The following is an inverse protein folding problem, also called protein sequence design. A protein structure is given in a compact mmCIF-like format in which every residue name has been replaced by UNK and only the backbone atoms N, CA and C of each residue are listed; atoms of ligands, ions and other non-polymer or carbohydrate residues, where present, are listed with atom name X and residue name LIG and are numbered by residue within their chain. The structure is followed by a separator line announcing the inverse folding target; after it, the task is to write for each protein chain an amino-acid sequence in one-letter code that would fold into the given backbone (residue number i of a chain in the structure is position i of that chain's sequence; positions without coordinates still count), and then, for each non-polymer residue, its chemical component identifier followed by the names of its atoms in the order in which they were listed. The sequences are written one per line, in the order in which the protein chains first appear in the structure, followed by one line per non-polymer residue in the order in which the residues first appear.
data_IF_183558345927
#
_entry.id   IF_183558345927
#
_cell.length_a   1.000
_cell.length_b   1.000
_cell.length_c   1.000
_cell.angle_alpha   90.00
_cell.angle_beta   90.00
_cell.angle_gamma   90.00
#
_symmetry.space_group_name_H-M   'P 1'
#
loop_
_entity.id
_entity.type
_entity.pdbx_description
1 polymer ?
#
# COMPACT_ATOMS: atom_id res chain seq x y z
N UNK A 1 -13.60 -14.73 23.75
CA UNK A 1 -14.15 -14.85 22.71
C UNK A 1 -13.51 -14.84 21.63
N UNK A 2 -14.13 -15.87 21.20
CA UNK A 2 -13.70 -16.30 19.55
C UNK A 2 -14.04 -15.18 18.84
N UNK A 3 -13.58 -14.78 17.06
CA UNK A 3 -13.64 -14.13 16.38
C UNK A 3 -15.50 -14.47 15.87
N UNK A 4 -15.85 -15.32 16.06
CA UNK A 4 -16.94 -15.69 15.97
C UNK A 4 -18.35 -14.93 16.55
N UNK A 5 -18.01 -15.93 18.10
CA UNK A 5 -18.64 -15.16 18.89
C UNK A 5 -18.36 -13.82 19.06
N UNK A 6 -17.53 -13.03 19.13
CA UNK A 6 -17.70 -11.45 18.70
C UNK A 6 -18.54 -10.93 17.54
N UNK A 7 -18.30 -11.60 16.34
CA UNK A 7 -19.38 -11.53 15.22
C UNK A 7 -20.35 -10.79 15.28
N UNK A 8 -20.84 -12.36 16.32
CA UNK A 8 -22.31 -12.40 16.69
C UNK A 8 -22.86 -11.34 17.71
N UNK A 9 -21.85 -10.85 18.95
CA UNK A 9 -22.17 -10.20 19.63
C UNK A 9 -22.00 -8.88 18.74
N UNK A 10 -21.77 -8.01 18.10
CA UNK A 10 -22.02 -7.16 16.70
C UNK A 10 -23.22 -6.97 16.27
N UNK A 11 -23.19 -8.45 15.94
CA UNK A 11 -24.87 -8.21 15.00
C UNK A 11 -25.95 -8.59 16.32
N UNK A 12 -25.82 -9.31 17.08
CA UNK A 12 -26.65 -9.15 18.37
C UNK A 12 -27.26 -7.35 18.92
N UNK A 13 -25.86 -6.90 18.61
CA UNK A 13 -26.68 -5.61 18.77
C UNK A 13 -26.76 -4.56 17.54
N UNK A 14 -27.28 -5.06 16.24
CA UNK A 14 -27.80 -4.40 15.47
C UNK A 14 -26.46 -4.20 14.06
N UNK A 15 -25.74 -4.51 14.43
CA UNK A 15 -24.26 -4.16 13.62
C UNK A 15 -24.24 -5.08 13.23
N UNK A 16 -24.08 -4.87 11.46
CA UNK A 16 -24.27 -5.74 10.30
C UNK A 16 -22.85 -5.77 10.29
N UNK A 17 -22.50 -7.26 10.28
CA UNK A 17 -20.99 -7.87 10.16
C UNK A 17 -20.61 -8.31 8.68
N UNK A 18 -19.50 -8.40 8.31
CA UNK A 18 -18.92 -9.60 7.23
C UNK A 18 -17.43 -9.63 7.53
N UNK A 19 -17.44 -11.00 6.36
CA UNK A 19 -15.98 -11.46 6.73
C UNK A 19 -14.62 -10.70 5.94
N UNK A 20 -13.66 -10.38 6.41
CA UNK A 20 -12.69 -9.83 6.27
C UNK A 20 -11.10 -10.50 6.13
N UNK A 21 -10.49 -10.62 5.21
CA UNK A 21 -9.37 -11.94 5.26
C UNK A 21 -8.89 -11.53 6.61
N UNK A 22 -8.71 -12.77 7.39
CA UNK A 22 -7.58 -12.28 8.47
C UNK A 22 -6.29 -12.82 8.39
N UNK A 23 -5.00 -13.15 9.68
CA UNK A 23 -3.88 -13.41 9.15
C UNK A 23 -3.44 -15.04 9.75
N UNK A 24 -2.97 -15.49 8.79
CA UNK A 24 -2.59 -17.02 9.25
C UNK A 24 -1.56 -17.33 10.21
N UNK A 25 -1.37 -18.36 10.82
CA UNK A 25 -0.26 -18.68 12.04
C UNK A 25 1.21 -18.24 11.73
N UNK A 26 1.60 -17.96 10.13
CA UNK A 26 2.45 -17.84 9.44
C UNK A 26 2.66 -16.42 9.16
N UNK A 27 1.58 -15.30 9.87
CA UNK A 27 1.61 -13.94 9.20
C UNK A 27 1.18 -13.65 8.42
N UNK A 28 0.60 -14.61 7.43
CA UNK A 28 0.28 -13.78 5.78
C UNK A 28 -1.25 -13.63 5.40
N UNK A 29 -1.78 -13.00 4.89
CA UNK A 29 -3.03 -13.20 4.68
C UNK A 29 -3.57 -14.02 4.21
N UNK A 30 -4.62 -14.55 4.75
CA UNK A 30 -5.63 -15.45 4.15
C UNK A 30 -6.44 -15.92 2.49
N UNK A 31 -6.13 -14.53 2.14
CA UNK A 31 -6.24 -14.57 1.04
C UNK A 31 -5.15 -15.67 -0.51
N UNK A 32 -4.41 -15.82 0.50
CA UNK A 32 -2.98 -16.45 -0.52
C UNK A 32 -2.37 -15.81 -0.86
N UNK A 33 -2.58 -14.45 -1.41
CA UNK A 33 -2.02 -13.66 -2.63
C UNK A 33 -0.53 -13.03 -1.82
N UNK A 34 0.71 -13.56 -2.51
CA UNK A 34 1.88 -13.43 -1.84
C UNK A 34 1.99 -11.99 -1.48
N UNK A 35 1.76 -11.04 -2.61
CA UNK A 35 1.68 -9.47 -2.63
C UNK A 35 0.46 -8.90 -2.35
N UNK A 36 0.10 -9.46 -0.73
CA UNK A 36 -1.59 -8.96 -0.70
C UNK A 36 -0.94 -7.29 -0.33
N UNK A 37 -1.69 -6.41 -0.69
CA UNK A 37 -1.31 -4.86 -0.66
C UNK A 37 -1.94 -4.50 0.76
N UNK A 38 -3.47 -5.11 1.35
CA UNK A 38 -3.98 -4.86 2.46
C UNK A 38 -4.26 -5.95 3.18
N UNK A 39 -3.09 -6.78 4.03
CA UNK A 39 -3.25 -7.72 4.65
C UNK A 39 -4.14 -7.72 5.66
N UNK A 40 -4.99 -8.67 5.80
CA UNK A 40 -5.74 -8.39 6.95
C UNK A 40 -7.16 -7.71 6.89
N UNK A 41 -7.33 -6.62 5.75
CA UNK A 41 -8.22 -5.17 5.58
C UNK A 41 -8.79 -5.34 4.79
N UNK A 42 -8.96 -6.43 3.98
CA UNK A 42 -10.04 -6.49 2.44
C UNK A 42 -11.33 -7.71 2.76
N UNK A 43 -12.32 -7.38 2.13
CA UNK A 43 -13.53 -8.19 2.23
C UNK A 43 -13.12 -9.94 1.70
N UNK A 44 -13.50 -11.64 2.27
CA UNK A 44 -13.44 -12.37 1.80
C UNK A 44 -14.54 -12.29 0.30
N UNK A 45 -15.76 -11.78 0.96
CA UNK A 45 -16.73 -11.96 -0.12
C UNK A 45 -16.74 -11.19 -1.25
N UNK A 46 -17.25 -11.92 -2.41
CA UNK A 46 -17.69 -11.20 -3.47
C UNK A 46 -18.81 -9.58 -3.56
N UNK A 47 -18.49 -8.80 -3.62
CA UNK A 47 -19.44 -7.67 -3.11
C UNK A 47 -19.19 -7.28 -2.01
N UNK A 48 -18.59 -7.84 -1.45
CA UNK A 48 -17.75 -6.90 0.05
C UNK A 48 -18.47 -6.75 1.09
N UNK A 49 -18.75 -5.76 1.72
CA UNK A 49 -19.37 -5.29 2.84
C UNK A 49 -20.73 -4.83 2.83
N UNK A 50 -21.22 -4.33 1.42
CA UNK A 50 -22.55 -4.53 1.04
C UNK A 50 -23.53 -5.76 1.27
N UNK A 51 -22.76 -6.84 1.45
CA UNK A 51 -23.45 -8.24 1.76
C UNK A 51 -23.55 -8.44 3.47
N UNK A 52 -22.84 -7.13 4.27
CA UNK A 52 -22.95 -7.69 5.62
C UNK A 52 -24.29 -7.83 6.12
N UNK A 53 -24.59 -8.94 7.18
CA UNK A 53 -25.85 -9.01 7.63
C UNK A 53 -25.62 -9.23 9.09
N UNK A 54 -27.00 -8.94 10.01
CA UNK A 54 -27.38 -9.68 11.20
C UNK A 54 -27.79 -10.83 11.56
N UNK A 55 -27.55 -11.27 10.38
CA UNK A 55 -28.66 -13.29 10.47
C UNK A 55 -27.57 -13.89 11.23
N UNK A 56 -27.37 -14.02 12.38
CA UNK A 56 -27.05 -15.14 12.95
C UNK A 56 -26.79 -16.35 12.40
N UNK A 57 -27.44 -17.08 11.59
CA UNK A 57 -27.27 -18.13 11.14
C UNK A 57 -26.20 -17.86 9.56
N UNK A 58 -25.93 -17.11 8.89
CA UNK A 58 -25.57 -16.76 7.68
C UNK A 58 -23.69 -16.45 8.73
N UNK A 59 -23.91 -15.32 9.60
CA UNK A 59 -22.83 -15.26 10.05
C UNK A 59 -22.09 -16.35 10.74
N UNK A 60 -22.93 -17.76 11.20
CA UNK A 60 -22.73 -18.74 11.84
C UNK A 60 -21.58 -19.34 10.74
N UNK A 61 -22.01 -19.30 9.49
CA UNK A 61 -22.30 -20.08 8.37
C UNK A 61 -20.73 -19.60 6.81
N UNK A 62 -20.57 -18.30 7.48
CA UNK A 62 -19.08 -17.68 7.19
C UNK A 62 -18.23 -17.84 8.30
N UNK A 63 -18.36 -17.87 9.32
CA UNK A 63 -17.34 -18.10 10.51
C UNK A 63 -16.86 -19.68 10.31
N UNK A 64 -17.54 -20.77 9.99
CA UNK A 64 -17.44 -22.02 9.62
C UNK A 64 -16.54 -22.06 9.13
N UNK A 65 -16.67 -21.27 7.32
CA UNK A 65 -16.07 -21.71 6.04
C UNK A 65 -14.76 -20.61 6.35
N UNK A 66 -14.59 -19.99 7.35
CA UNK A 66 -13.66 -19.02 7.03
C UNK A 66 -13.12 -18.69 8.87
N UNK A 67 -13.09 -19.69 9.68
CA UNK A 67 -12.75 -19.38 11.29
C UNK A 67 -11.79 -18.19 11.81
N UNK A 68 -10.28 -17.87 10.52
CA UNK A 68 -9.86 -16.95 10.83
C UNK A 68 -10.16 -15.53 10.56
N UNK A 69 -11.84 -15.52 9.87
CA UNK A 69 -11.78 -13.86 8.93
C UNK A 69 -11.82 -12.93 10.25
N UNK A 70 -11.34 -12.07 10.28
CA UNK A 70 -11.17 -10.40 10.41
C UNK A 70 -12.90 -10.41 10.49
N UNK A 71 -13.27 -9.56 11.65
CA UNK A 71 -14.60 -9.16 11.44
C UNK A 71 -14.64 -7.40 10.84
N UNK A 72 -15.26 -7.37 9.79
CA UNK A 72 -15.78 -5.87 9.35
C UNK A 72 -17.01 -5.47 9.27
N UNK A 73 -16.87 -4.25 9.31
CA UNK A 73 -18.33 -3.30 9.52
C UNK A 73 -18.11 -2.30 8.64
N UNK A 74 -19.39 -2.32 7.95
CA UNK A 74 -20.06 -1.24 6.91
C UNK A 74 -20.06 -0.21 8.06
N UNK A 75 -19.77 1.48 7.18
CA UNK A 75 -19.64 2.32 8.00
C UNK A 75 -21.21 3.19 7.08
N UNK A 76 -21.79 4.11 7.61
CA UNK A 76 -22.89 5.08 6.84
C UNK A 76 -23.70 4.36 7.37
N UNK A 77 -25.00 4.88 7.19
CA UNK A 77 -26.43 4.29 7.19
C UNK A 77 -26.51 2.37 7.15
N UNK A 78 -25.54 2.00 6.81
CA UNK A 78 -25.91 0.59 6.99
C UNK A 78 -25.46 0.24 8.34
N UNK A 79 -24.90 0.52 9.27
CA UNK A 79 -24.51 0.66 10.53
C UNK A 79 -24.81 1.41 11.71
N UNK A 80 -25.04 2.42 10.95
CA UNK A 80 -25.68 3.64 11.91
C UNK A 80 -24.44 4.19 12.27
N UNK A 81 -23.17 4.18 12.25
CA UNK A 81 -21.66 4.00 12.60
C UNK A 81 -21.05 5.21 11.45
N UNK A 82 -20.53 6.31 12.18
CA UNK A 82 -19.65 7.44 11.20
C UNK A 82 -18.34 6.76 11.86
N UNK A 83 -17.17 6.57 10.92
CA UNK A 83 -15.36 6.66 11.80
C UNK A 83 -14.04 7.60 11.34
N UNK A 84 -13.82 8.33 12.48
CA UNK A 84 -12.29 8.70 12.28
C UNK A 84 -11.71 8.06 12.37
N UNK A 85 -11.07 7.41 11.54
CA UNK A 85 -9.70 6.72 11.46
C UNK A 85 -8.18 7.38 11.47
N UNK A 86 -7.74 7.18 12.68
CA UNK A 86 -6.34 7.87 12.82
C UNK A 86 -5.45 6.89 12.22
N UNK A 87 -4.45 7.19 11.66
CA UNK A 87 -3.25 6.08 11.21
C UNK A 87 -1.96 6.96 12.01
N UNK A 88 -1.32 5.68 12.29
CA UNK A 88 0.09 6.16 12.63
C UNK A 88 1.09 6.73 11.69
N UNK A 89 0.72 6.02 10.72
CA UNK A 89 1.69 6.74 9.41
C UNK A 89 1.02 8.07 9.07
N UNK A 90 2.32 8.81 8.06
CA UNK A 90 2.07 10.17 7.57
C UNK A 90 1.85 11.12 9.07
N UNK A 91 2.07 11.07 9.64
CA UNK A 91 1.99 11.71 11.30
C UNK A 91 0.63 12.22 11.45
N UNK A 92 -0.27 11.07 11.37
CA UNK A 92 -1.49 11.09 11.73
C UNK A 92 -2.11 11.12 13.00
N UNK A 93 -1.36 10.91 13.67
CA UNK A 93 -1.82 11.19 15.09
C UNK A 93 -0.87 12.11 15.95
N UNK A 94 -0.51 13.37 15.37
CA UNK A 94 0.35 14.57 15.54
C UNK A 94 -0.51 15.14 14.36
N UNK A 95 -0.82 14.99 13.39
CA UNK A 95 -1.76 15.96 12.39
C UNK A 95 -3.15 15.61 13.46
N UNK A 96 -3.75 14.51 14.02
CA UNK A 96 -5.07 14.47 14.90
C UNK A 96 -4.81 15.36 15.97
N UNK A 97 -3.95 15.16 16.94
CA UNK A 97 -3.71 16.07 17.90
C UNK A 97 -3.50 17.34 17.91
N UNK A 98 -3.03 17.68 16.36
CA UNK A 98 -3.28 19.50 15.76
C UNK A 98 -4.57 20.29 15.96
N UNK A 99 -5.40 19.03 15.25
CA UNK A 99 -6.66 19.42 14.77
C UNK A 99 -7.88 19.42 16.00
N UNK A 100 -7.65 17.77 16.75
CA UNK A 100 -8.60 18.57 18.17
C UNK A 100 -8.08 19.38 19.00
N UNK A 101 -6.91 20.22 18.82
CA UNK A 101 -6.32 21.24 19.59
C UNK A 101 -7.07 22.21 19.08
N UNK A 102 -7.35 22.70 17.52
CA UNK A 102 -8.04 23.65 17.32
C UNK A 102 -9.26 23.58 16.62
N UNK A 103 -9.77 22.08 17.11
CA UNK A 103 -11.71 22.69 16.72
C UNK A 103 -12.08 21.88 18.21
N UNK A 104 -11.19 21.96 19.37
CA UNK A 104 -11.49 21.32 20.61
C UNK A 104 -13.05 21.30 21.00
N UNK A 105 -13.61 22.55 21.62
CA UNK A 105 -14.84 23.04 21.44
C UNK A 105 -15.96 22.57 20.56
N UNK A 106 -15.52 21.71 19.53
CA UNK A 106 -16.11 21.72 18.24
C UNK A 106 -16.32 20.32 17.94
N UNK A 107 -15.44 20.02 17.85
CA UNK A 107 -15.61 18.50 18.20
C UNK A 107 -15.87 17.68 19.68
N UNK A 108 -16.74 17.07 20.59
CA UNK A 108 -17.07 16.61 21.54
C UNK A 108 -16.01 15.05 21.43
N UNK A 109 -15.24 14.49 22.60
CA UNK A 109 -14.51 13.13 22.77
C UNK A 109 -15.19 12.06 22.10
N UNK A 110 -14.87 11.34 21.10
CA UNK A 110 -15.77 10.15 20.74
C UNK A 110 -15.96 9.19 21.53
N UNK A 111 -17.06 8.94 22.02
CA UNK A 111 -17.31 7.63 23.02
C UNK A 111 -16.68 6.36 23.27
N UNK A 112 -16.47 5.97 21.89
CA UNK A 112 -16.22 4.77 21.47
C UNK A 112 -14.82 5.09 20.65
N UNK A 113 -13.93 4.23 21.06
CA UNK A 113 -12.23 4.30 20.65
C UNK A 113 -11.74 3.00 20.11
N UNK A 114 -11.56 2.57 19.60
CA UNK A 114 -10.92 1.09 19.22
C UNK A 114 -9.25 1.71 18.56
N UNK A 115 -8.45 1.01 19.30
CA UNK A 115 -6.83 0.80 18.94
C UNK A 115 -6.67 0.10 17.95
N UNK A 116 -6.30 0.30 16.79
CA UNK A 116 -5.77 -0.26 15.85
C UNK A 116 -4.54 -1.15 15.80
N UNK A 117 -4.50 -2.07 15.15
CA UNK A 117 -2.93 -3.11 15.10
C UNK A 117 -1.80 -2.47 14.67
N UNK A 118 -1.79 -1.14 13.75
CA UNK A 118 -1.23 -0.70 13.59
C UNK A 118 -0.56 0.89 14.23
N UNK A 119 -0.88 1.03 15.63
CA UNK A 119 -0.32 1.99 16.06
C UNK A 119 -1.55 2.99 15.97
N UNK A 120 -2.75 3.33 15.49
CA UNK A 120 -3.55 4.42 15.03
C UNK A 120 -4.88 3.79 15.99
N UNK A 121 -5.80 4.52 15.98
CA UNK A 121 -7.14 5.04 16.87
C UNK A 121 -8.37 4.65 15.45
N UNK A 122 -9.53 3.83 16.05
CA UNK A 122 -10.92 4.61 15.43
C UNK A 122 -11.78 5.36 16.13
N UNK A 123 -12.39 6.28 16.52
CA UNK A 123 -12.89 6.95 17.05
C UNK A 123 -14.60 6.72 16.41
N UNK A 124 -15.71 6.29 16.92
CA UNK A 124 -16.87 6.29 16.57
C UNK A 124 -17.74 6.89 16.78
N UNK A 125 -18.24 7.76 15.47
CA UNK A 125 -19.67 8.38 16.03
C UNK A 125 -21.06 7.32 15.77
N UNK A 126 -21.82 8.06 16.30
CA UNK A 126 -23.65 7.92 15.11
C UNK A 126 -23.30 9.25 14.18
N UNK A 127 -24.38 8.49 13.02
CA UNK A 127 -24.45 9.13 11.85
C UNK A 127 -25.44 10.61 12.48
N UNK A 128 -25.24 11.64 11.62
CA UNK A 128 -25.67 13.06 11.98
C UNK A 128 -27.04 13.30 12.38
N UNK A 129 -27.39 13.84 13.62
CA UNK A 129 -28.64 13.77 14.14
C UNK A 129 -29.65 13.97 12.92
N UNK A 130 -29.32 15.16 12.11
CA UNK A 130 -30.11 15.60 10.93
C UNK A 130 -30.82 14.22 9.91
N UNK A 131 -29.93 12.89 9.90
CA UNK A 131 -30.17 12.06 9.18
C UNK A 131 -29.75 11.88 7.92
N UNK A 132 -28.63 13.20 7.53
CA UNK A 132 -28.45 13.34 6.00
C UNK A 132 -27.18 12.41 6.20
N UNK A 133 -26.89 11.52 4.92
CA UNK A 133 -25.77 11.04 4.36
C UNK A 133 -24.59 11.45 4.42
N UNK A 134 -23.88 11.59 4.67
CA UNK A 134 -22.15 11.76 5.14
C UNK A 134 -20.90 10.72 4.36
N UNK A 135 -20.77 10.84 3.58
CA UNK A 135 -19.92 10.38 2.15
C UNK A 135 -18.36 9.75 3.08
N UNK A 136 -17.75 9.06 2.63
CA UNK A 136 -16.21 8.80 3.13
C UNK A 136 -15.04 9.91 2.68
N UNK A 137 -13.94 10.20 3.00
CA UNK A 137 -13.02 11.51 2.66
C UNK A 137 -11.33 11.22 3.27
N UNK A 138 -10.64 10.78 2.83
CA UNK A 138 -9.47 10.59 2.69
C UNK A 138 -8.79 11.93 2.66
N UNK A 139 -7.48 12.42 3.35
CA UNK A 139 -6.66 13.66 3.70
C UNK A 139 -7.54 15.23 3.39
N UNK A 140 -8.57 14.81 3.72
CA UNK A 140 -10.25 16.01 3.99
C UNK A 140 -9.05 16.83 4.77
N UNK A 141 -9.09 18.27 4.14
CA UNK A 141 -8.76 19.73 5.16
C UNK A 141 -7.45 19.55 5.05
N UNK A 142 -6.29 18.78 4.75
CA UNK A 142 -5.22 18.54 4.41
C UNK A 142 -4.84 18.19 5.65
N UNK A 143 -5.47 16.99 6.22
CA UNK A 143 -5.22 16.14 7.50
C UNK A 143 -4.78 14.65 6.77
N UNK A 144 -3.70 14.63 6.58
CA UNK A 144 -2.93 13.57 6.33
C UNK A 144 -3.18 12.12 7.14
N UNK A 145 -2.99 11.63 7.07
CA UNK A 145 -3.58 10.61 8.31
C UNK A 145 -4.37 10.30 8.52
N UNK A 146 -5.41 10.87 8.05
CA UNK A 146 -6.97 10.90 9.05
C UNK A 146 -8.06 10.47 7.94
N UNK A 147 -8.62 9.47 7.86
CA UNK A 147 -9.12 8.71 6.75
C UNK A 147 -10.79 9.23 7.52
N UNK A 148 -11.58 9.57 6.67
CA UNK A 148 -13.43 9.44 7.57
C UNK A 148 -14.40 8.91 6.39
N UNK A 149 -14.53 7.56 7.52
CA UNK A 149 -15.79 6.77 6.89
C UNK A 149 -16.62 6.75 7.50
N UNK A 150 -17.29 7.18 6.36
CA UNK A 150 -19.23 7.19 6.67
C UNK A 150 -19.86 6.48 4.86
N UNK A 151 -20.48 6.43 4.73
CA UNK A 151 -21.19 5.36 3.73
C UNK A 151 -20.28 5.19 2.55
N UNK A 152 -21.04 4.08 2.14
CA UNK A 152 -19.81 3.45 0.82
C UNK A 152 -18.57 3.03 1.80
N UNK A 153 -18.12 3.04 2.84
CA UNK A 153 -16.78 2.48 3.52
C UNK A 153 -17.19 1.31 4.47
N UNK A 154 -16.14 1.18 4.98
CA UNK A 154 -16.28 -0.13 6.41
C UNK A 154 -14.71 0.23 7.26
N UNK A 155 -14.80 -0.68 8.26
CA UNK A 155 -13.56 -0.35 9.11
C UNK A 155 -13.27 -1.98 9.45
N UNK A 156 -12.23 -2.62 10.27
CA UNK A 156 -12.09 -3.81 10.48
C UNK A 156 -12.12 -3.20 11.97
N UNK A 157 -13.02 -4.17 12.76
CA UNK A 157 -13.50 -4.35 14.34
C UNK A 157 -12.43 -4.95 15.27
N UNK A 158 -12.78 -5.04 16.44
CA UNK A 158 -12.12 -5.54 17.26
C UNK A 158 -12.86 -6.95 17.58
N UNK A 159 -12.41 -8.52 17.87
CA UNK A 159 -11.07 -8.35 18.19
C UNK A 159 -10.09 -9.03 17.18
N UNK A 160 -10.07 -8.13 15.68
CA UNK A 160 -9.59 -8.63 14.96
C UNK A 160 -8.07 -8.63 14.72
N UNK A 161 -7.32 -9.49 13.63
CA UNK A 161 -5.87 -9.56 13.96
C UNK A 161 -5.46 -8.10 12.81
N UNK A 162 -4.30 -7.53 12.99
CA UNK A 162 -3.34 -7.17 12.24
C UNK A 162 -2.35 -7.97 11.33
N UNK A 163 -1.75 -7.53 10.62
CA UNK A 163 -0.55 -8.54 10.11
C UNK A 163 0.67 -8.37 10.57
N UNK A 164 0.75 -7.29 11.70
CA UNK A 164 1.64 -7.32 12.61
C UNK A 164 0.93 -8.50 13.65
N UNK A 165 0.71 -9.34 13.92
CA UNK A 165 0.35 -9.98 15.14
C UNK A 165 -0.72 -9.15 15.86
N UNK A 166 -0.73 -8.18 16.19
CA UNK A 166 -1.73 -7.07 17.53
C UNK A 166 -2.72 -6.86 17.06
N UNK A 167 -3.82 -7.42 18.15
CA UNK A 167 -5.26 -7.32 17.69
C UNK A 167 -5.51 -5.80 18.43
N UNK A 168 -6.54 -5.80 17.20
CA UNK A 168 -7.93 -4.95 17.21
C UNK A 168 -8.01 -5.00 18.92
N UNK A 169 -8.47 -3.46 19.70
CA UNK A 169 -8.89 -3.64 20.86
C UNK A 169 -9.46 -3.05 21.04
N UNK A 170 -11.07 -2.52 21.75
CA UNK A 170 -11.51 -1.37 22.48
C UNK A 170 -10.67 -0.86 23.59
N UNK A 171 -10.71 0.75 23.57
CA UNK A 171 -9.79 1.53 24.85
C UNK A 171 -10.49 0.87 25.97
N UNK A 172 -9.86 1.00 26.94
CA UNK A 172 -10.26 0.76 28.39
C UNK A 172 -11.93 0.85 29.15
N UNK A 173 -12.50 0.09 29.19
CA UNK A 173 -13.74 0.12 29.40
C UNK A 173 -15.01 0.00 28.84
N UNK A 174 -14.93 -0.06 27.30
CA UNK A 174 -16.00 -0.61 26.61
C UNK A 174 -16.46 -2.06 26.50
N UNK A 175 -17.96 -2.67 26.40
CA UNK A 175 -17.93 -4.26 26.20
C UNK A 175 -19.45 -4.10 25.89
N UNK A 176 -19.56 -5.01 24.49
CA UNK A 176 -21.36 -5.49 23.84
C UNK A 176 -21.88 -5.96 24.76
N UNK A 177 -21.25 -6.17 26.08
CA UNK A 177 -22.39 -6.57 27.30
C UNK A 177 -23.42 -5.69 27.66
N UNK A 178 -23.23 -4.04 27.89
CA UNK A 178 -22.97 -3.20 28.19
C UNK A 178 -23.88 -2.23 26.89
N UNK A 179 -24.67 -2.62 26.47
CA UNK A 179 -25.41 -1.34 25.74
C UNK A 179 -25.88 -0.61 25.71
N UNK A 180 -25.55 -0.28 27.07
CA UNK A 180 -25.30 1.30 27.35
C UNK A 180 -24.78 2.29 26.50
N UNK A 181 -23.42 1.27 26.59
CA UNK A 181 -22.33 2.33 25.75
C UNK A 181 -22.34 2.63 24.11
N UNK A 182 -23.21 1.41 23.60
CA UNK A 182 -23.95 2.05 22.25
C UNK A 182 -24.38 3.26 22.30
N UNK A 183 -25.70 3.19 23.56
CA UNK A 183 -25.94 4.51 23.63
C UNK A 183 -25.69 5.84 24.12
N UNK A 184 -24.70 5.72 24.64
CA UNK A 184 -23.97 6.57 24.81
C UNK A 184 -22.91 7.45 23.18
N UNK A 185 -23.24 7.20 22.41
CA UNK A 185 -21.80 7.55 21.15
C UNK A 185 -22.93 8.81 20.44
N UNK A 186 -21.65 9.30 20.14
CA UNK A 186 -21.99 11.34 20.32
C UNK A 186 -22.17 11.52 18.57
N UNK A 187 -23.46 12.10 18.26
CA UNK A 187 -23.46 12.00 16.81
C UNK A 187 -22.43 12.77 16.20
N UNK A 188 -22.33 12.57 14.53
CA UNK A 188 -20.74 13.11 14.52
C UNK A 188 -20.77 14.68 14.14
N UNK A 189 -20.04 15.01 14.68
CA UNK A 189 -19.97 16.37 14.81
C UNK A 189 -20.02 17.69 13.55
N UNK A 190 -21.11 18.91 13.56
CA UNK A 190 -21.46 19.24 12.45
C UNK A 190 -19.89 20.00 11.85
N UNK A 191 -18.70 20.40 12.56
CA UNK A 191 -17.40 20.92 12.12
C UNK A 191 -16.61 19.74 11.38
N UNK A 192 -17.10 18.27 11.71
CA UNK A 192 -16.70 17.11 10.71
C UNK A 192 -17.12 17.54 9.62
N UNK A 193 -18.77 17.61 9.71
CA UNK A 193 -19.66 17.29 8.37
C UNK A 193 -19.33 18.28 7.34
N UNK A 194 -19.12 19.73 7.59
CA UNK A 194 -18.91 21.04 7.06
C UNK A 194 -17.48 20.75 6.37
N UNK A 195 -16.55 19.86 6.86
CA UNK A 195 -15.14 19.73 6.31
C UNK A 195 -15.17 18.99 5.52
N UNK A 196 -15.86 17.93 5.29
CA UNK A 196 -16.20 16.92 4.23
C UNK A 196 -16.95 17.50 3.30
N UNK A 197 -18.14 18.50 3.49
CA UNK A 197 -19.21 19.27 2.55
C UNK A 197 -18.29 19.77 1.56
N UNK A 198 -17.49 21.21 2.37
CA UNK A 198 -16.58 21.78 1.77
C UNK A 198 -15.67 21.12 0.81
N UNK A 199 -15.12 20.00 1.42
CA UNK A 199 -13.95 19.37 0.56
C UNK A 199 -14.88 19.23 -0.77
N UNK A 200 -16.57 18.11 -0.84
CA UNK A 200 -17.09 18.22 -1.75
C UNK A 200 -17.36 19.20 -2.55
N UNK A 201 -17.96 20.03 -2.26
CA UNK A 201 -17.94 21.36 -2.83
C UNK A 201 -16.82 21.74 -3.28
N UNK A 202 -15.56 22.13 -3.01
CA UNK A 202 -14.46 22.46 -3.53
C UNK A 202 -14.05 21.42 -4.68
N UNK A 203 -14.46 20.35 -4.51
CA UNK A 203 -14.30 20.21 -5.96
C UNK A 203 -15.06 19.74 -6.99
N UNK A 204 -16.38 20.49 -6.72
CA UNK A 204 -17.39 20.37 -7.99
C UNK A 204 -17.16 22.44 -8.10
N UNK A 205 -16.61 23.02 -7.38
CA UNK A 205 -16.63 24.57 -7.59
C UNK A 205 -15.25 25.12 -7.40
N UNK A 206 -14.39 25.15 -8.74
CA UNK A 206 -13.16 25.92 -8.89
C UNK A 206 -11.87 25.85 -8.04
N UNK A 207 -11.16 24.57 -8.37
CA UNK A 207 -10.13 24.85 -8.84
C UNK A 207 -9.62 24.31 -10.20
N UNK A 208 -8.88 24.58 -11.15
CA UNK A 208 -8.66 23.78 -12.41
C UNK A 208 -7.50 22.62 -12.06
N UNK A 209 -7.64 21.73 -12.82
CA UNK A 209 -7.06 20.65 -12.60
C UNK A 209 -5.67 20.54 -12.85
N UNK A 210 -5.21 21.06 -11.95
CA UNK A 210 -3.46 21.15 -12.45
C UNK A 210 -2.82 19.73 -13.06
N UNK A 211 -1.20 20.21 -13.10
CA UNK A 211 -0.76 19.03 -13.55
C UNK A 211 -0.26 17.34 -13.22
N UNK A 212 -0.93 16.27 -13.18
CA UNK A 212 -1.00 15.59 -12.53
C UNK A 212 -1.90 14.88 -12.27
N UNK A 213 -2.97 15.12 -11.97
CA UNK A 213 -4.74 14.69 -11.83
C UNK A 213 -5.74 15.22 -13.10
N UNK A 214 -5.43 15.25 -14.10
CA UNK A 214 -5.99 15.76 -15.48
C UNK A 214 -6.55 14.40 -15.91
N UNK A 215 -5.82 13.27 -16.27
CA UNK A 215 -6.10 12.20 -17.05
C UNK A 215 -7.25 11.19 -16.32
N UNK A 216 -7.19 11.25 -14.79
CA UNK A 216 -8.11 10.36 -13.97
C UNK A 216 -9.47 11.19 -13.83
N UNK A 217 -9.12 12.46 -13.89
CA UNK A 217 -10.33 13.39 -14.00
C UNK A 217 -10.90 13.31 -15.03
N UNK A 218 -10.29 13.32 -16.59
CA UNK A 218 -11.11 13.51 -17.46
C UNK A 218 -11.99 11.90 -17.88
N UNK A 219 -11.08 11.37 -17.26
CA UNK A 219 -11.39 9.62 -17.34
C UNK A 219 -12.78 9.51 -16.84
N UNK A 220 -12.90 9.84 -15.36
CA UNK A 220 -14.22 10.39 -15.11
C UNK A 220 -14.94 10.80 -15.33
N UNK A 221 -15.00 11.64 -15.99
CA UNK A 221 -16.19 12.60 -17.12
C UNK A 221 -16.72 11.69 -18.39
N UNK A 222 -15.69 10.98 -19.27
CA UNK A 222 -16.22 10.14 -19.93
C UNK A 222 -16.63 9.11 -19.22
N UNK A 223 -16.39 8.37 -18.19
CA UNK A 223 -17.16 7.48 -17.80
C UNK A 223 -18.68 7.85 -17.50
N UNK A 224 -18.93 9.30 -16.83
CA UNK A 224 -19.87 9.55 -16.49
C UNK A 224 -20.87 9.99 -17.89
N UNK A 225 -20.53 11.20 -18.56
CA UNK A 225 -21.21 11.38 -19.88
C UNK A 225 -21.68 10.16 -20.56
N UNK A 226 -21.27 8.86 -20.32
CA UNK A 226 -21.64 7.79 -21.01
C UNK A 226 -22.62 7.08 -20.42
N UNK A 227 -22.94 7.12 -19.08
CA UNK A 227 -23.86 6.72 -18.32
C UNK A 227 -24.65 7.25 -18.21
N UNK A 228 -24.73 8.90 -18.60
CA UNK A 228 -25.82 9.25 -18.50
C UNK A 228 -26.32 9.55 -19.70
N UNK A 229 -25.87 8.31 -21.11
CA UNK A 229 -26.59 8.50 -22.16
C UNK A 229 -25.91 9.46 -23.32
N UNK A 230 -24.65 9.96 -22.99
CA UNK A 230 -24.36 10.62 -24.21
C UNK A 230 -23.74 9.62 -25.27
N UNK A 231 -24.12 9.53 -26.50
CA UNK A 231 -23.75 8.74 -27.64
C UNK A 231 -21.95 8.90 -27.85
N UNK A 232 -21.90 7.69 -27.93
CA UNK A 232 -20.49 7.49 -27.89
C UNK A 232 -19.76 8.46 -29.22
N UNK A 233 -20.49 8.75 -30.11
CA UNK A 233 -20.17 9.63 -31.02
C UNK A 233 -19.64 11.08 -31.03
N UNK A 234 -20.46 11.10 -29.81
CA UNK A 234 -20.66 12.57 -28.84
C UNK A 234 -19.28 12.90 -27.50
N UNK A 235 -19.25 11.61 -26.84
CA UNK A 235 -18.39 11.59 -26.17
C UNK A 235 -16.95 12.42 -26.20
N UNK A 236 -16.58 12.24 -27.18
CA UNK A 236 -15.29 13.46 -27.16
C UNK A 236 -15.40 14.09 -26.84
N UNK A 237 -16.60 15.11 -27.45
CA UNK A 237 -16.75 16.74 -27.55
C UNK A 237 -17.06 16.54 -26.23
N UNK A 238 -17.74 16.07 -25.70
CA UNK A 238 -18.21 16.40 -24.20
C UNK A 238 -17.14 16.43 -23.59
N UNK A 239 -16.37 15.57 -23.37
CA UNK A 239 -14.75 15.51 -22.42
C UNK A 239 -13.95 16.54 -23.21
N UNK A 240 -13.93 17.04 -24.29
CA UNK A 240 -12.81 17.77 -24.72
C UNK A 240 -13.27 18.89 -24.29
N UNK A 241 -14.48 19.78 -24.46
CA UNK A 241 -15.24 20.74 -23.36
C UNK A 241 -14.68 20.97 -22.18
N UNK A 242 -14.74 19.70 -21.23
CA UNK A 242 -14.10 19.40 -19.99
C UNK A 242 -12.91 19.80 -19.80
N UNK A 243 -12.12 19.09 -20.79
CA UNK A 243 -10.80 19.60 -20.26
C UNK A 243 -10.39 21.04 -21.19
N UNK A 244 -10.71 21.97 -21.63
CA UNK A 244 -10.49 23.02 -22.18
C UNK A 244 -11.22 24.31 -20.85
N UNK A 245 -12.13 23.42 -20.00
CA UNK A 245 -12.78 24.80 -19.14
C UNK A 245 -11.98 24.33 -17.75
N UNK A 246 -12.03 23.27 -17.38
CA UNK A 246 -11.48 22.35 -16.03
C UNK A 246 -9.92 22.01 -15.98
N UNK A 247 -9.42 21.59 -17.07
CA UNK A 247 -7.78 21.45 -16.79
C UNK A 247 -6.83 22.88 -17.22
N UNK A 248 -5.79 22.54 -16.50
CA UNK A 248 -4.78 23.52 -16.45
C UNK A 248 -3.12 23.41 -16.32
N UNK A 249 -2.62 22.83 -17.48
CA UNK A 249 -3.18 23.19 -19.11
C UNK A 249 -3.88 22.20 -19.31
N UNK A 250 -4.89 22.65 -20.51
CA UNK A 250 -5.21 21.94 -20.94
C UNK A 250 -4.50 20.65 -21.46
N UNK A 251 -4.92 19.15 -21.49
CA UNK A 251 -4.34 17.92 -22.22
C UNK A 251 -4.51 18.00 -23.57
N UNK A 252 -3.37 17.62 -24.27
CA UNK A 252 -3.72 17.46 -25.97
C UNK A 252 -4.99 16.18 -26.55
N UNK A 253 -5.41 17.01 -27.64
CA UNK A 253 -6.05 16.21 -28.24
C UNK A 253 -6.00 14.56 -28.38
N UNK A 254 -5.23 14.60 -28.77
CA UNK A 254 -4.59 13.06 -28.96
C UNK A 254 -4.82 12.27 -27.05
N UNK A 255 -4.38 13.04 -26.36
CA UNK A 255 -4.40 12.10 -25.15
C UNK A 255 -5.90 12.40 -24.75
N UNK A 256 -6.73 13.23 -24.63
CA UNK A 256 -8.14 13.36 -24.61
C UNK A 256 -8.76 12.05 -25.33
N UNK A 257 -8.11 12.14 -26.43
CA UNK A 257 -8.74 11.18 -27.57
C UNK A 257 -8.63 9.82 -27.04
N UNK A 258 -7.57 8.92 -26.87
CA UNK A 258 -7.18 7.95 -26.28
C UNK A 258 -7.78 7.93 -24.72
N UNK A 259 -7.94 8.62 -23.94
CA UNK A 259 -8.86 8.43 -22.53
C UNK A 259 -10.23 8.48 -23.02
N UNK A 260 -10.86 8.63 -24.04
CA UNK A 260 -12.40 8.27 -24.25
C UNK A 260 -12.58 7.29 -24.99
N UNK A 261 -11.24 6.81 -25.62
CA UNK A 261 -11.53 5.67 -26.47
C UNK A 261 -11.04 4.22 -25.01
N UNK A 262 -10.18 4.80 -24.26
CA UNK A 262 -9.87 3.82 -23.31
C UNK A 262 -11.36 3.52 -22.25
N UNK A 263 -12.45 4.55 -22.18
CA UNK A 263 -13.21 4.87 -21.38
C UNK A 263 -14.69 3.95 -22.37
N UNK A 264 -14.79 3.73 -23.43
CA UNK A 264 -15.15 2.70 -24.43
C UNK A 264 -15.10 1.61 -24.32
N UNK A 265 -13.80 0.81 -24.56
CA UNK A 265 -13.19 -0.33 -24.48
C UNK A 265 -13.48 -0.90 -23.05
N UNK A 266 -13.70 -0.31 -21.93
CA UNK A 266 -13.58 -0.94 -20.55
C UNK A 266 -14.96 -2.06 -20.32
N UNK A 267 -16.06 -1.96 -21.32
CA UNK A 267 -17.27 -2.34 -20.97
C UNK A 267 -17.12 -3.75 -22.53
N UNK A 268 -16.49 -3.62 -23.09
CA UNK A 268 -16.30 -4.79 -24.38
C UNK A 268 -15.41 -5.72 -23.35
N UNK A 269 -14.40 -5.47 -22.25
CA UNK A 269 -13.43 -6.69 -21.57
C UNK A 269 -14.50 -7.24 -20.58
N UNK A 270 -15.25 -6.50 -20.12
CA UNK A 270 -16.46 -7.04 -19.27
C UNK A 270 -17.66 -8.02 -19.56
N UNK A 271 -17.64 -8.16 -21.25
CA UNK A 271 -19.17 -9.10 -21.46
C UNK A 271 -18.20 -10.02 -22.46
N UNK A 272 -17.23 -10.43 -22.52
CA UNK A 272 -16.35 -12.09 -23.52
C UNK A 272 -16.00 -12.54 -22.80
N UNK A 273 -16.00 -13.09 -21.29
CA UNK A 273 -15.73 -14.35 -20.67
C UNK A 273 -16.33 -15.57 -20.20
N UNK A 274 -16.07 -16.24 -21.55
CA UNK A 274 -16.62 -18.12 -21.20
C UNK A 274 -15.04 -18.90 -22.39
N UNK A 275 -15.00 -19.71 -22.24
CA UNK A 275 -13.65 -20.43 -22.22
C UNK A 275 -13.07 -21.10 -23.92
N UNK A 276 -11.78 -21.08 -23.36
CA UNK A 276 -10.51 -21.43 -24.42
C UNK A 276 -10.90 -22.81 -24.73
N UNK A 277 -10.41 -23.36 -26.30
CA UNK A 277 -10.19 -24.07 -27.16
C UNK A 277 -9.17 -23.83 -27.43
N UNK A 278 -8.21 -24.77 -28.19
CA UNK A 278 -7.07 -24.50 -29.17
C UNK A 278 -6.90 -24.61 -30.44
N UNK A 279 -6.18 -24.00 -31.77
CA UNK A 279 -5.61 -24.71 -32.36
C UNK A 279 -5.14 -23.61 -33.36
N UNK A 280 -3.60 -23.52 -34.03
CA UNK A 280 -2.48 -22.54 -34.19
C UNK A 280 -2.97 -21.89 -35.40
N UNK A 281 -2.34 -20.45 -35.33
CA UNK A 281 -2.35 -19.63 -36.55
C UNK A 281 -0.40 -19.42 -36.47
N UNK A 282 -0.41 -19.65 -37.76
CA UNK A 282 1.09 -18.93 -38.59
C UNK A 282 0.82 -17.49 -38.34
N UNK A 283 1.70 -16.45 -38.78
CA UNK A 283 1.87 -15.45 -39.57
C UNK A 283 1.73 -14.14 -39.31
N UNK A 284 1.79 -13.72 -38.16
CA UNK A 284 1.97 -12.19 -37.97
C UNK A 284 2.70 -12.06 -36.18
N UNK A 285 3.45 -11.67 -35.60
CA UNK A 285 3.76 -11.17 -34.41
C UNK A 285 3.11 -10.27 -34.19
N UNK A 286 1.87 -10.34 -33.28
CA UNK A 286 1.05 -9.34 -32.43
C UNK A 286 1.90 -8.31 -31.91
N UNK A 287 1.70 -7.06 -32.28
CA UNK A 287 2.06 -5.93 -31.78
C UNK A 287 2.43 -5.92 -29.97
N UNK A 288 1.30 -6.78 -28.94
CA UNK A 288 2.11 -7.22 -27.60
C UNK A 288 2.78 -8.20 -27.67
N UNK A 289 3.84 -9.48 -28.52
CA UNK A 289 4.53 -10.20 -28.73
C UNK A 289 6.36 -9.35 -28.85
N UNK A 290 5.93 -8.30 -29.30
CA UNK A 290 6.86 -7.84 -29.65
C UNK A 290 7.17 -6.72 -28.66
N UNK A 291 6.00 -6.09 -27.97
CA UNK A 291 6.18 -5.70 -26.79
C UNK A 291 6.87 -6.38 -25.75
N UNK A 292 6.44 -7.27 -25.26
CA UNK A 292 7.46 -8.33 -24.50
C UNK A 292 8.67 -8.68 -24.98
N UNK A 293 9.14 -9.19 -26.17
CA UNK A 293 9.87 -9.58 -26.53
C UNK A 293 11.13 -7.91 -26.19
N UNK A 294 10.74 -6.96 -26.73
CA UNK A 294 11.61 -6.17 -26.65
C UNK A 294 11.75 -5.18 -24.99
N UNK A 295 10.79 -5.71 -23.66
CA UNK A 295 11.09 -5.27 -22.81
C UNK A 295 12.37 -6.35 -21.93
N UNK A 296 12.15 -7.64 -22.86
CA UNK A 296 12.88 -9.34 -22.13
C UNK A 296 14.17 -8.63 -22.52
N UNK A 297 14.16 -7.76 -23.81
CA UNK A 297 15.80 -7.52 -24.21
C UNK A 297 16.07 -6.40 -23.51
N UNK A 298 15.39 -5.38 -22.72
CA UNK A 298 16.21 -4.34 -22.01
C UNK A 298 16.59 -4.75 -20.78
N UNK A 299 16.40 -6.07 -20.45
CA UNK A 299 16.98 -7.18 -19.36
C UNK A 299 18.43 -7.90 -19.16
N UNK A 300 18.88 -7.85 -20.46
CA UNK A 300 19.76 -8.65 -20.89
C UNK A 300 21.33 -8.26 -20.49
N UNK A 301 21.49 -7.38 -19.40
CA UNK A 301 22.40 -6.78 -18.65
C UNK A 301 22.16 -7.13 -16.93
N UNK A 302 20.75 -7.59 -16.84
CA UNK A 302 20.52 -8.15 -15.38
C UNK A 302 20.90 -9.07 -14.83
N UNK A 303 21.31 -9.43 -13.55
CA UNK A 303 21.43 -10.56 -13.01
C UNK A 303 20.26 -10.97 -12.16
N UNK A 304 19.88 -12.07 -12.62
CA UNK A 304 18.97 -12.39 -11.55
C UNK A 304 18.66 -13.98 -10.62
N UNK A 305 18.49 -13.86 -9.62
CA UNK A 305 18.73 -14.55 -8.29
C UNK A 305 18.14 -15.07 -7.16
N UNK A 306 17.96 -16.54 -6.93
CA UNK A 306 17.43 -15.99 -5.49
C UNK A 306 18.19 -16.14 -4.22
N UNK A 307 16.91 -15.54 -3.11
CA UNK A 307 17.47 -16.06 -1.92
C UNK A 307 17.05 -17.56 -1.12
N UNK A 308 17.93 -17.61 0.09
CA UNK A 308 17.67 -19.25 0.84
C UNK A 308 16.43 -19.16 1.19
N UNK A 309 15.40 -18.56 0.80
CA UNK A 309 14.11 -18.63 1.13
C UNK A 309 13.04 -18.51 -0.23
N UNK A 310 13.82 -18.93 -1.36
CA UNK A 310 13.48 -18.70 -2.63
C UNK A 310 12.31 -17.37 -2.89
N UNK A 311 13.13 -15.86 -2.70
CA UNK A 311 12.37 -14.94 -3.10
C UNK A 311 13.24 -14.76 -4.56
N UNK A 312 12.69 -14.22 -5.17
CA UNK A 312 13.61 -13.98 -6.70
C UNK A 312 13.53 -12.00 -6.84
N UNK A 313 15.12 -12.11 -6.84
CA UNK A 313 15.37 -10.52 -7.14
C UNK A 313 16.24 -10.70 -8.47
N UNK A 314 16.78 -9.26 -8.25
CA UNK A 314 17.28 -9.02 -9.59
C UNK A 314 18.59 -7.94 -9.38
N UNK A 315 19.61 -7.86 -9.61
CA UNK A 315 20.48 -7.14 -9.37
C UNK A 315 20.94 -6.20 -11.24
N UNK A 316 20.55 -4.93 -11.27
CA UNK A 316 21.18 -4.21 -12.39
C UNK A 316 21.34 -3.11 -12.36
N UNK A 317 22.12 -2.39 -12.94
CA UNK A 317 22.44 -1.19 -13.16
C UNK A 317 21.43 0.14 -12.87
N UNK A 318 21.53 1.42 -12.09
CA UNK A 318 20.65 2.50 -12.04
C UNK A 318 21.46 3.51 -12.55
N UNK A 319 21.19 4.53 -13.15
CA UNK A 319 21.70 6.44 -13.09
C UNK A 319 21.51 6.84 -11.72
N UNK A 320 22.78 6.96 -11.05
CA UNK A 320 22.89 7.32 -9.87
C UNK A 320 22.78 9.38 -10.65
N UNK A 321 21.91 9.95 -9.52
CA UNK A 321 21.75 11.78 -9.58
C UNK A 321 23.13 12.37 -8.69
N UNK A 322 23.74 11.27 -7.64
CA UNK A 322 24.56 11.87 -6.54
C UNK A 322 25.90 11.34 -6.98
N UNK A 323 26.14 10.50 -8.17
CA UNK A 323 27.13 10.17 -9.03
C UNK A 323 27.51 10.54 -10.59
N UNK A 324 28.28 10.95 -11.16
CA UNK A 324 28.80 10.60 -12.09
C UNK A 324 29.17 9.17 -12.92
N UNK A 325 28.01 8.50 -12.82
CA UNK A 325 28.02 7.16 -13.40
C UNK A 325 26.38 6.40 -13.60
N UNK A 326 26.66 5.05 -13.37
CA UNK A 326 25.90 3.82 -12.72
C UNK A 326 26.39 3.12 -11.34
N UNK A 327 25.20 2.68 -10.33
CA UNK A 327 25.74 1.92 -9.30
C UNK A 327 24.75 0.59 -9.57
N UNK A 328 24.64 -0.36 -9.09
CA UNK A 328 24.03 -1.49 -9.07
C UNK A 328 23.08 -1.93 -7.93
N UNK A 329 21.48 -2.46 -7.87
CA UNK A 329 20.96 -2.10 -7.18
C UNK A 329 20.43 -3.58 -7.03
N UNK A 330 19.68 -3.80 -5.92
CA UNK A 330 19.69 -5.02 -5.94
C UNK A 330 17.73 -5.28 -5.30
N UNK A 331 16.57 -5.25 -6.73
CA UNK A 331 15.20 -5.53 -6.40
C UNK A 331 14.63 -6.59 -6.19
N UNK A 332 13.53 -6.78 -5.52
CA UNK A 332 12.54 -8.13 -5.89
C UNK A 332 11.81 -7.95 -7.24
N UNK A 333 11.94 -8.89 -8.13
CA UNK A 333 11.38 -9.14 -9.55
C UNK A 333 10.21 -8.07 -9.50
N UNK A 334 9.05 -8.76 -8.84
CA UNK A 334 7.96 -8.10 -9.10
C UNK A 334 7.64 -6.96 -8.73
N UNK A 335 9.00 -6.21 -7.88
CA UNK A 335 8.52 -4.98 -6.83
C UNK A 335 8.22 -3.91 -8.16
N UNK A 336 7.43 -2.45 -7.90
CA UNK A 336 6.70 -1.69 -8.45
C UNK A 336 7.93 -0.62 -8.73
N UNK A 337 9.16 -0.78 -8.15
CA UNK A 337 10.27 0.21 -8.41
C UNK A 337 10.65 -0.62 -9.83
N UNK A 338 11.39 -1.67 -9.93
CA UNK A 338 11.44 -2.68 -11.15
C UNK A 338 10.76 -1.98 -11.98
N UNK A 339 9.51 -2.89 -11.79
CA UNK A 339 8.58 -2.09 -12.83
C UNK A 339 8.53 -0.81 -13.36
N UNK A 340 9.03 0.26 -12.90
CA UNK A 340 8.94 2.06 -13.29
C UNK A 340 10.17 1.44 -13.67
N UNK A 341 10.99 0.72 -13.94
CA UNK A 341 12.52 0.82 -14.41
C UNK A 341 12.22 0.27 -15.87
N UNK A 342 12.08 -0.50 -15.90
CA UNK A 342 11.49 -1.16 -17.28
C UNK A 342 10.67 -0.36 -18.32
N UNK A 343 9.42 0.49 -17.26
CA UNK A 343 8.71 0.75 -18.06
C UNK A 343 9.60 2.31 -18.77
N UNK A 344 10.01 3.06 -17.66
CA UNK A 344 11.13 4.19 -18.05
C UNK A 344 12.14 4.25 -19.48
N UNK A 345 12.57 2.77 -18.98
CA UNK A 345 13.52 2.11 -19.80
C UNK A 345 13.31 2.29 -21.70
N UNK A 346 11.89 1.30 -21.22
CA UNK A 346 10.92 1.13 -22.50
C UNK A 346 10.85 2.32 -23.20
N UNK A 347 9.92 3.43 -21.90
CA UNK A 347 9.84 4.40 -23.08
C UNK A 347 10.66 5.64 -23.32
N UNK A 348 11.78 5.40 -23.07
CA UNK A 348 12.77 6.10 -23.41
C UNK A 348 13.73 5.50 -25.13
N UNK A 349 13.50 4.04 -25.16
CA UNK A 349 13.70 3.38 -26.15
C UNK A 349 12.96 3.36 -27.54
N UNK A 350 11.83 3.22 -27.06
CA UNK A 350 10.55 3.22 -28.21
C UNK A 350 9.78 4.62 -28.10
N UNK A 351 9.47 5.28 -27.28
CA UNK A 351 9.08 6.77 -27.27
C UNK A 351 7.30 5.68 -27.26
N UNK A 352 7.20 4.84 -26.70
CA UNK A 352 5.86 4.50 -26.21
C UNK A 352 5.04 3.45 -25.06
N UNK A 353 3.85 4.00 -24.47
CA UNK A 353 3.74 2.89 -23.20
C UNK A 353 3.55 1.79 -23.54
N UNK A 354 3.83 0.84 -22.32
CA UNK A 354 3.88 -0.35 -21.99
C UNK A 354 2.64 -0.56 -21.07
N UNK A 355 1.98 -1.70 -21.63
CA UNK A 355 0.92 -1.83 -21.10
C UNK A 355 0.89 -2.45 -19.33
N UNK A 356 0.20 -2.40 -18.98
CA UNK A 356 0.64 -3.31 -17.74
C UNK A 356 0.22 -4.72 -17.28
N UNK A 357 -0.92 -5.53 -18.23
CA UNK A 357 -0.52 -6.35 -18.43
C UNK A 357 0.69 -7.35 -19.29
N UNK A 358 0.86 -6.44 -20.16
CA UNK A 358 2.48 -6.93 -20.79
C UNK A 358 3.70 -7.10 -19.56
N UNK A 359 3.84 -6.09 -19.08
CA UNK A 359 4.60 -5.80 -18.25
C UNK A 359 4.62 -6.78 -16.78
N UNK A 360 3.09 -7.13 -16.44
CA UNK A 360 3.66 -8.07 -15.72
C UNK A 360 3.56 -9.56 -15.78
N UNK A 361 3.16 -9.44 -17.50
CA UNK A 361 3.96 -11.09 -17.81
C UNK A 361 5.20 -11.18 -18.29
N UNK A 362 5.88 -10.10 -18.31
CA UNK A 362 7.43 -10.19 -18.42
C UNK A 362 7.85 -10.52 -16.82
N UNK A 363 7.15 -9.80 -16.02
CA UNK A 363 8.08 -10.09 -14.64
C UNK A 363 7.39 -11.36 -14.05
N UNK A 364 6.42 -11.91 -14.23
CA UNK A 364 5.97 -13.23 -14.08
C UNK A 364 6.99 -14.30 -14.41
N UNK A 365 6.97 -14.02 -16.23
CA UNK A 365 8.17 -15.02 -16.84
C UNK A 365 9.44 -14.74 -15.79
N UNK A 366 10.22 -14.10 -15.58
CA UNK A 366 11.08 -14.21 -14.91
C UNK A 366 11.60 -14.26 -13.85
N UNK A 367 10.03 -14.24 -13.06
CA UNK A 367 10.04 -14.83 -11.87
C UNK A 367 10.31 -16.08 -11.61
N UNK A 368 9.38 -16.62 -12.41
CA UNK A 368 9.40 -17.65 -12.68
C UNK A 368 10.42 -18.77 -13.37
N UNK A 369 11.31 -18.21 -14.38
CA UNK A 369 12.43 -18.53 -14.43
C UNK A 369 13.66 -18.59 -13.89
N UNK A 370 13.77 -17.29 -12.50
CA UNK A 370 14.92 -17.83 -11.32
C UNK A 370 14.30 -18.33 -10.96
N UNK A 371 13.15 -18.63 -10.09
CA UNK A 371 12.46 -19.95 -8.58
C UNK A 371 12.48 -21.25 -9.30
N UNK A 372 13.24 -21.83 -10.59
CA UNK A 372 13.81 -22.85 -11.12
C UNK A 372 15.56 -22.54 -11.44
N UNK A 373 16.08 -21.79 -10.81
CA UNK A 373 17.28 -21.10 -11.66
C UNK A 373 18.45 -21.89 -10.44
N UNK A 374 19.84 -21.87 -10.46
CA UNK A 374 20.35 -22.50 -9.49
C UNK A 374 21.01 -21.45 -8.92
N UNK A 375 20.82 -19.78 -9.40
CA UNK A 375 21.61 -18.61 -8.61
C UNK A 375 21.53 -18.07 -7.63
N UNK A 376 21.93 -18.64 -7.11
CA UNK A 376 21.60 -18.29 -5.33
C UNK A 376 22.38 -17.78 -4.62
N UNK A 377 21.92 -16.50 -3.55
CA UNK A 377 22.83 -15.34 -2.91
C UNK A 377 21.78 -15.50 -1.45
N UNK A 378 22.83 -15.31 -0.20
CA UNK A 378 22.23 -14.31 0.37
C UNK A 378 21.76 -12.80 0.58
N UNK A 379 21.04 -12.73 0.99
CA UNK A 379 20.54 -11.10 0.81
C UNK A 379 20.72 -10.02 2.19
N UNK A 380 21.54 -9.27 2.03
CA UNK A 380 21.92 -8.44 3.48
C UNK A 380 21.51 -7.59 3.12
N UNK A 381 21.02 -6.81 4.45
CA UNK A 381 20.81 -5.30 4.86
C UNK A 381 21.61 -4.24 4.80
N UNK A 382 22.43 -4.76 5.68
CA UNK A 382 23.42 -3.32 6.26
C UNK A 382 24.92 -4.56 6.39
N UNK A 383 25.14 -5.48 6.96
CA UNK A 383 26.28 -6.62 7.51
C UNK A 383 26.29 -7.67 6.26
N UNK A 384 27.59 -8.13 5.85
CA UNK A 384 27.69 -9.16 5.38
C UNK A 384 28.80 -10.07 5.68
N UNK A 385 29.09 -11.34 5.71
CA UNK A 385 30.37 -11.76 5.62
C UNK A 385 30.59 -12.71 4.26
N UNK A 386 31.58 -12.65 3.72
CA UNK A 386 32.33 -13.49 2.69
C UNK A 386 33.82 -14.21 3.03
N UNK A 387 33.65 -15.34 3.26
CA UNK A 387 35.30 -15.97 3.96
C UNK A 387 35.38 -15.27 4.73
N UNK A 388 36.65 -14.59 4.99
CA UNK A 388 37.08 -13.97 6.50
C UNK A 388 37.10 -12.31 6.16
N UNK A 389 36.29 -11.56 5.59
CA UNK A 389 35.88 -10.51 5.00
C UNK A 389 34.46 -9.95 5.25
N UNK A 390 34.39 -8.92 6.31
CA UNK A 390 33.08 -8.54 6.96
C UNK A 390 33.06 -7.25 5.71
N UNK A 391 31.77 -7.25 5.65
CA UNK A 391 31.28 -6.00 4.72
C UNK A 391 30.29 -5.23 5.30
N UNK A 392 29.80 -3.85 4.97
CA UNK A 392 29.01 -3.08 5.54
C UNK A 392 28.73 -2.01 4.49
N UNK A 393 27.48 -2.02 4.48
CA UNK A 393 26.67 -0.82 3.71
C UNK A 393 26.44 0.09 4.16
N UNK A 394 27.17 1.27 3.44
CA UNK A 394 27.01 2.94 4.63
C UNK A 394 25.41 3.13 4.01
N UNK A 395 25.02 2.66 3.31
CA UNK A 395 23.81 2.94 3.04
C UNK A 395 23.71 5.01 2.40
N UNK A 396 24.52 5.11 2.06
CA UNK A 396 25.09 6.24 1.29
C UNK A 396 24.34 6.72 0.27
N UNK A 397 24.04 8.00 -0.32
CA UNK A 397 24.16 8.22 -1.59
C UNK A 397 25.06 8.02 -2.76
N UNK A 398 26.03 7.76 -2.50
CA UNK A 398 27.50 7.39 -3.05
C UNK A 398 27.35 5.84 -2.94
N UNK A 399 26.75 4.75 -3.00
CA UNK A 399 26.85 3.43 -3.02
C UNK A 399 27.90 2.99 -2.67
N UNK A 400 28.39 3.39 -1.36
CA UNK A 400 29.80 3.27 -0.68
C UNK A 400 29.81 2.21 0.51
N UNK A 401 30.27 1.13 0.87
CA UNK A 401 30.57 0.01 1.97
C UNK A 401 31.64 -0.16 2.29
N UNK A 402 32.03 -0.68 3.62
CA UNK A 402 33.58 -1.20 4.20
C UNK A 402 33.19 -2.16 3.78
N UNK A 403 35.30 -2.22 3.34
CA UNK A 403 35.45 -3.86 3.37
C UNK A 403 36.18 -3.80 4.36
N UNK A 404 36.17 -4.68 5.41
CA UNK A 404 37.06 -5.54 6.65
C UNK A 404 37.60 -6.62 6.75
N UNK A 405 38.80 -6.50 6.95
CA UNK A 405 39.90 -8.00 6.65
C UNK A 405 40.77 -7.69 7.63
N UNK A 406 41.53 -9.10 7.89
CA UNK A 406 42.33 -8.85 9.03
C UNK A 406 43.79 -7.54 8.92
N UNK A 407 43.69 -6.90 8.14
CA UNK A 407 44.96 -6.19 7.56
C UNK A 407 44.34 -4.74 8.16
N UNK A 408 42.64 -4.61 8.04
CA UNK A 408 42.61 -3.46 8.41
C UNK A 408 40.89 -3.40 7.38
N UNK A 409 40.62 -1.87 7.17
CA UNK A 409 39.17 -1.70 6.63
C UNK A 409 39.59 -0.82 5.28
N UNK A 410 38.85 -0.67 4.34
CA UNK A 410 38.78 0.71 3.54
C UNK A 410 37.13 0.99 3.26
N UNK A 411 37.11 1.92 2.52
CA UNK A 411 35.95 1.80 2.01
C UNK A 411 35.97 2.25 0.23
N UNK A 412 35.25 1.05 -0.03
CA UNK A 412 34.83 0.74 -1.28
C UNK A 412 33.65 1.14 -2.24
N UNK A 413 33.61 1.57 -3.54
CA UNK A 413 32.68 2.57 -4.10
C UNK A 413 32.44 1.84 -5.32
N UNK A 414 33.19 0.33 -5.60
CA UNK A 414 32.87 -0.70 -6.37
C UNK A 414 32.03 -1.72 -6.62
N UNK A 415 31.39 -2.64 -7.18
CA UNK A 415 30.55 -3.46 -6.98
C UNK A 415 30.52 -4.28 -5.54
N UNK A 416 30.12 -4.36 -4.92
CA UNK A 416 30.12 -5.17 -3.74
C UNK A 416 29.79 -6.70 -4.44
N UNK A 417 30.64 -7.57 -3.71
CA UNK A 417 30.42 -9.40 -4.17
C UNK A 417 29.37 -9.75 -3.47
N UNK A 418 28.90 -9.11 -2.75
CA UNK A 418 27.47 -9.66 -2.05
C UNK A 418 26.55 -8.77 -2.10
N UNK A 419 24.85 -9.48 -2.04
CA UNK A 419 23.95 -8.46 -2.43
C UNK A 419 23.14 -7.77 -1.30
N UNK A 420 23.54 -6.47 -1.40
CA UNK A 420 22.95 -6.03 -0.32
C UNK A 420 21.82 -5.22 -0.83
N UNK A 421 20.57 -4.83 0.50
CA UNK A 421 19.04 -4.90 0.15
C UNK A 421 18.78 -3.27 0.93
N UNK A 422 19.11 -2.25 0.34
CA UNK A 422 18.05 -1.29 0.67
C UNK A 422 17.03 -1.04 0.33
N UNK A 423 16.56 -0.66 1.92
CA UNK A 423 15.13 -0.25 2.09
C UNK A 423 14.93 1.63 2.11
N UNK A 424 14.12 1.82 2.02
CA UNK A 424 13.34 3.13 2.07
C UNK A 424 13.58 3.90 3.46
N UNK A 425 14.21 3.32 4.77
CA UNK A 425 14.20 3.45 6.07
C UNK A 425 15.78 3.47 6.27
N UNK A 426 16.66 2.66 5.49
CA UNK A 426 17.93 2.37 5.85
C UNK A 426 18.62 4.00 5.53
N UNK A 427 19.13 4.60 7.04
CA UNK A 427 19.97 5.73 6.99
C UNK A 427 21.52 5.70 6.98
N UNK A 428 22.11 6.55 6.04
CA UNK A 428 23.08 6.76 5.92
C UNK A 428 23.91 6.68 7.45
N UNK A 429 25.16 5.68 7.30
CA UNK A 429 25.78 5.48 8.54
C UNK A 429 26.94 6.77 8.16
N UNK A 430 27.61 7.06 9.35
CA UNK A 430 28.77 7.64 9.55
C UNK A 430 29.89 7.10 8.88
N UNK A 431 30.93 7.89 8.36
CA UNK A 431 32.36 7.29 7.83
C UNK A 431 33.19 6.96 9.23
N UNK A 432 33.34 6.18 9.08
CA UNK A 432 34.53 5.47 10.25
C UNK A 432 35.78 6.30 10.27
N UNK A 433 35.85 6.48 11.56
CA UNK A 433 37.46 7.49 11.78
C UNK A 433 38.40 6.52 12.07
N UNK A 434 39.60 6.71 11.47
CA UNK A 434 40.42 5.88 11.48
C UNK A 434 41.48 6.20 12.83
N UNK A 435 41.40 7.56 13.72
CA UNK A 435 41.70 7.96 14.74
C UNK A 435 41.39 7.34 16.21
N UNK A 436 40.19 6.67 16.10
CA UNK A 436 39.27 5.67 16.74
C UNK A 436 40.31 4.86 17.73
N UNK A 437 40.24 5.13 19.57
CA UNK A 437 41.28 4.18 20.28
C UNK A 437 40.50 3.38 20.81
N UNK A 438 40.69 2.03 20.90
CA UNK A 438 39.82 0.82 21.83
C UNK A 438 39.55 1.06 23.04
N UNK A 439 40.48 2.28 23.54
CA UNK A 439 40.51 2.89 25.11
C UNK A 439 39.04 3.40 25.36
N UNK A 440 38.14 3.59 24.46
CA UNK A 440 37.10 4.23 24.11
C UNK A 440 35.62 3.11 24.31
N UNK A 441 35.90 2.16 24.30
CA UNK A 441 35.02 0.83 24.23
C UNK A 441 34.64 0.84 25.81
N UNK A 442 34.64 1.03 26.87
CA UNK A 442 34.37 1.39 28.47
C UNK A 442 32.75 1.74 28.44
N UNK A 443 33.13 3.09 27.70
CA UNK A 443 31.88 4.48 27.28
C UNK A 443 30.78 3.97 26.33
N UNK A 444 31.09 3.10 25.29
CA UNK A 444 30.29 2.67 24.42
C UNK A 444 29.58 1.54 24.89
N UNK A 445 29.98 0.14 25.60
CA UNK A 445 29.69 -0.82 25.88
C UNK A 445 29.67 -0.36 27.90
N UNK A 446 28.63 -0.57 28.16
CA UNK A 446 28.34 -0.93 30.02
C UNK A 446 28.90 -2.66 30.35
N UNK A 447 30.16 -2.37 30.49
CA UNK A 447 30.96 -3.72 30.80
C UNK A 447 30.64 -3.26 32.44
N UNK A 448 30.62 -4.55 32.95
CA UNK A 448 29.92 -4.50 34.44
C UNK A 448 31.67 -4.41 34.96
N UNK A 449 32.40 -5.46 34.35
CA UNK A 449 34.12 -5.89 35.46
C UNK A 449 35.14 -5.39 34.34
N UNK A 450 36.48 -5.58 34.76
CA UNK A 450 37.75 -5.02 33.92
C UNK A 450 37.58 -6.42 33.27
N UNK A 451 37.94 -7.68 33.73
CA UNK A 451 37.69 -8.73 33.09
C UNK A 451 36.76 -9.31 31.63
N UNK A 452 35.34 -8.40 31.95
CA UNK A 452 34.45 -8.17 30.63
C UNK A 452 35.33 -7.53 29.56
N UNK A 453 36.40 -6.54 29.76
CA UNK A 453 36.78 -5.26 28.93
C UNK A 453 38.03 -6.26 28.54
N UNK A 454 38.96 -6.95 29.21
CA UNK A 454 40.06 -8.11 28.82
C UNK A 454 39.54 -8.68 27.75
N UNK A 455 38.45 -9.54 27.86
CA UNK A 455 37.80 -10.58 26.86
C UNK A 455 37.39 -9.98 26.25
N UNK A 456 36.38 -8.38 25.59
CA UNK A 456 36.38 -7.61 24.78
C UNK A 456 37.69 -7.36 23.90
N UNK A 457 38.62 -6.92 24.26
CA UNK A 457 39.80 -6.55 23.26
C UNK A 457 40.50 -7.80 23.30
N UNK A 458 40.42 -8.71 23.73
CA UNK A 458 41.53 -9.83 23.20
C UNK A 458 40.77 -10.49 22.16
N UNK A 459 39.91 -10.05 21.62
CA UNK A 459 39.37 -10.80 20.18
C UNK A 459 39.97 -9.73 19.24
#
# INVERSE_FOLDING_TARGET
MSLLESALSYADNGIPVFPVHGINDKGSCTCQKLDCSHPGKHPVLKGGHKNASCDRQQIITWWNQHPRANIGVPTGAASGWYVVDVDQKNQGIENYVRFIAQYKDQIPEATLKAHTGGGGFHLIYTQPASGQAVGSGTNIGRLEGIDFRGDGGYIVVPPSLHFNQKRYGWSKGFSFEDHSELNRLRPLPTMIIDLIKNSTKAREGQDAVIAGGRNDYLFKQACNLRRDGTADEHLFDGVWAKNLTDCKPPLAHDEVQQLVSSALNREITQALSIPVSSAPSSGRKSDSEDTFNNIMALTADHEFWLDEVKRQYVSFPVPNSSLEGVHQENWPICSLEYQNFLNYQYRQRYQKPVSAGTLKKVLDCLAGDVLFSDNSYEAHVRTARLNDTVMIDLTDANWTWIEITASGWSVRRDKAPVKFLRSNNAKPMPLPDISGNFECLPEIFRLKNQDDYILLSAL
#
